data_IF_576276591200
#
_entry.id   IF_576276591200
#
_cell.length_a   1.000
_cell.length_b   1.000
_cell.length_c   1.000
_cell.angle_alpha   90.00
_cell.angle_beta   90.00
_cell.angle_gamma   90.00
#
_symmetry.space_group_name_H-M   'P 1'
#
loop_
_entity.id
_entity.type
_entity.pdbx_description
1 polymer ?
#
# COMPACT_ATOMS: atom_id res chain seq x y z
N UNK A 1 -7.21 23.48 -23.64
CA UNK A 1 -6.32 22.52 -24.43
C UNK A 1 -5.95 22.25 -22.94
N UNK A 2 -6.45 20.51 -22.53
CA UNK A 2 -5.83 19.86 -21.61
C UNK A 2 -4.58 20.02 -20.91
N UNK A 3 -4.29 20.41 -19.97
CA UNK A 3 -3.20 20.50 -19.54
C UNK A 3 -3.43 19.11 -18.99
N UNK A 4 -2.44 18.17 -19.42
CA UNK A 4 -1.93 16.79 -19.23
C UNK A 4 -1.22 16.53 -17.59
N UNK A 5 -1.97 16.86 -16.73
CA UNK A 5 -1.60 16.76 -15.15
C UNK A 5 -1.45 14.81 -15.12
N UNK A 6 -0.53 14.66 -15.98
CA UNK A 6 -0.44 13.31 -16.21
C UNK A 6 -0.05 12.77 -15.09
N UNK A 7 -0.13 11.45 -14.74
CA UNK A 7 -0.15 10.53 -13.56
C UNK A 7 0.95 10.34 -13.23
N UNK A 8 2.29 10.81 -13.46
CA UNK A 8 3.52 10.70 -14.03
C UNK A 8 3.83 12.23 -12.33
N UNK A 9 3.36 13.06 -12.41
CA UNK A 9 3.64 14.36 -11.50
C UNK A 9 2.89 13.79 -10.43
N UNK A 10 1.49 13.59 -10.42
CA UNK A 10 1.04 12.57 -8.90
C UNK A 10 1.78 11.84 -8.71
N UNK A 11 2.66 10.57 -9.48
CA UNK A 11 3.31 9.40 -8.85
C UNK A 11 4.93 10.74 -8.69
N UNK A 12 5.65 11.56 -8.98
CA UNK A 12 6.98 12.19 -8.37
C UNK A 12 6.57 12.80 -7.08
N UNK A 13 5.43 13.26 -6.36
CA UNK A 13 5.47 13.91 -5.17
C UNK A 13 4.43 13.28 -4.42
N UNK A 14 3.82 12.12 -4.97
CA UNK A 14 3.28 11.23 -4.14
C UNK A 14 4.16 9.45 -4.35
N UNK A 15 5.19 9.22 -4.96
CA UNK A 15 5.92 7.58 -5.41
C UNK A 15 6.70 7.39 -4.14
N UNK A 16 5.57 7.06 -2.97
CA UNK A 16 4.72 5.65 -2.92
C UNK A 16 5.77 4.90 -2.48
N UNK A 17 6.18 4.79 -0.88
CA UNK A 17 7.68 3.51 -0.44
C UNK A 17 6.97 2.29 -1.25
N UNK A 18 5.76 1.87 -1.50
CA UNK A 18 5.22 0.92 -2.20
C UNK A 18 6.42 -0.07 -3.68
N UNK A 19 6.98 0.84 -4.40
CA UNK A 19 7.78 0.52 -5.35
C UNK A 19 9.31 -0.59 -5.03
N UNK A 20 8.30 -1.99 -4.78
CA UNK A 20 9.60 -2.78 -4.49
C UNK A 20 8.94 -3.72 -3.82
N UNK A 21 7.87 -3.83 -2.87
CA UNK A 21 7.31 -5.08 -2.34
C UNK A 21 6.75 -5.64 -3.13
N UNK A 22 6.71 -7.56 -2.45
CA UNK A 22 5.48 -7.95 -3.06
C UNK A 22 4.18 -8.77 -1.90
N UNK A 23 4.28 -8.45 -1.27
CA UNK A 23 3.72 -8.38 0.14
C UNK A 23 3.68 -7.16 0.78
N UNK A 24 1.97 -7.37 1.69
CA UNK A 24 1.66 -6.46 2.90
C UNK A 24 2.77 -6.56 3.92
N UNK A 25 3.22 -7.81 3.64
CA UNK A 25 4.12 -8.15 5.05
C UNK A 25 5.49 -7.76 5.09
N UNK A 26 5.69 -7.27 3.98
CA UNK A 26 7.29 -6.52 3.43
C UNK A 26 7.55 -5.17 3.52
N UNK A 27 6.17 -4.44 3.76
CA UNK A 27 5.73 -3.36 4.42
C UNK A 27 6.35 -3.48 5.45
N UNK A 28 5.71 -4.72 6.37
CA UNK A 28 6.11 -4.17 7.87
C UNK A 28 7.36 -4.32 8.40
N UNK A 29 8.24 -5.24 7.83
CA UNK A 29 9.45 -5.73 7.62
C UNK A 29 10.24 -4.70 7.37
N UNK A 30 9.86 -3.64 6.48
CA UNK A 30 11.07 -2.61 6.12
C UNK A 30 11.41 -1.81 7.38
N UNK A 31 12.85 -1.84 7.72
CA UNK A 31 13.57 -0.83 8.79
C UNK A 31 13.26 0.81 8.54
N UNK A 32 13.60 0.66 7.09
CA UNK A 32 13.63 2.29 6.33
C UNK A 32 12.83 2.80 6.64
N UNK A 33 11.06 2.39 6.85
CA UNK A 33 9.81 2.88 7.54
C UNK A 33 9.34 3.02 8.67
N UNK A 34 9.15 4.34 9.21
CA UNK A 34 8.39 4.13 10.39
C UNK A 34 6.90 4.18 10.24
N UNK A 35 6.19 3.78 11.50
CA UNK A 35 4.84 3.50 11.45
C UNK A 35 3.85 3.99 10.79
N UNK A 36 4.39 5.22 10.94
CA UNK A 36 2.84 5.83 9.59
C UNK A 36 3.28 5.89 8.25
N UNK A 37 4.42 5.74 7.76
CA UNK A 37 5.00 5.39 6.51
C UNK A 37 4.26 4.15 6.32
N UNK A 38 4.25 3.30 6.99
CA UNK A 38 3.63 1.77 7.07
C UNK A 38 2.43 2.00 6.95
N UNK A 39 1.69 2.89 7.61
CA UNK A 39 0.34 2.85 7.19
C UNK A 39 0.04 3.44 6.35
N UNK A 40 0.81 4.33 5.85
CA UNK A 40 0.34 5.12 5.18
C UNK A 40 0.17 4.48 3.56
N UNK A 41 1.51 3.35 2.98
CA UNK A 41 1.46 2.48 2.29
C UNK A 41 0.58 1.53 2.09
N UNK A 42 -0.18 0.92 3.43
CA UNK A 42 -1.20 -0.21 3.61
C UNK A 42 -2.34 0.27 3.29
N UNK A 43 -2.45 1.28 4.03
CA UNK A 43 -3.66 2.30 3.47
C UNK A 43 -3.90 2.35 2.09
N UNK A 44 -3.01 3.14 1.30
CA UNK A 44 -3.23 2.96 -0.38
C UNK A 44 -3.48 1.93 -0.99
N UNK A 45 -2.94 0.52 -0.51
CA UNK A 45 -3.40 -0.84 -1.29
C UNK A 45 -4.75 -0.95 -0.39
N UNK A 46 -5.26 -0.62 0.91
CA UNK A 46 -6.37 -1.09 1.24
C UNK A 46 -7.35 0.06 0.58
N UNK A 47 -7.53 0.71 -0.24
CA UNK A 47 -7.86 1.91 -0.82
C UNK A 47 -8.76 1.34 -2.28
N UNK A 48 -10.28 1.36 -2.73
CA UNK A 48 -10.84 0.95 -3.70
C UNK A 48 -9.89 0.91 -5.28
N UNK A 49 -9.27 2.39 -5.05
CA UNK A 49 -8.31 2.51 -6.19
C UNK A 49 -7.63 1.23 -6.36
N UNK A 50 -6.96 0.53 -5.65
CA UNK A 50 -6.32 -0.47 -5.91
C UNK A 50 -7.01 -1.69 -6.36
N UNK A 51 -8.38 -1.88 -6.06
CA UNK A 51 -9.08 -2.87 -6.44
C UNK A 51 -9.10 -3.79 -7.97
N UNK A 52 -8.96 -5.15 -8.01
CA UNK A 52 -9.15 -5.22 -8.85
C UNK A 52 -10.34 -5.38 -9.48
N UNK A 53 -10.83 -5.09 -11.11
CA UNK A 53 -11.74 -5.10 -11.86
C UNK A 53 -12.19 -6.05 -11.42
N UNK A 54 -14.06 -6.48 -11.04
CA UNK A 54 -14.56 -7.19 -10.89
C UNK A 54 -14.29 -8.78 -9.87
N UNK A 55 -13.28 -8.20 -8.89
CA UNK A 55 -12.41 -9.06 -8.00
C UNK A 55 -12.34 -8.61 -6.94
N UNK A 56 -12.97 -7.37 -6.45
CA UNK A 56 -13.45 -6.58 -5.05
C UNK A 56 -12.56 -7.38 -3.80
N UNK A 57 -12.46 -8.50 -3.94
CA UNK A 57 -11.37 -8.84 -2.64
C UNK A 57 -9.95 -8.77 -2.78
N UNK A 58 -9.59 -8.66 -4.09
CA UNK A 58 -8.37 -8.47 -4.49
C UNK A 58 -8.00 -7.32 -4.63
N UNK A 59 -6.49 -6.95 -4.62
CA UNK A 59 -5.45 -6.01 -4.62
C UNK A 59 -4.65 -5.80 -5.97
N UNK A 60 -4.30 -4.58 -6.40
CA UNK A 60 -3.17 -4.64 -7.42
C UNK A 60 -2.68 -3.85 -6.54
N UNK A 61 -1.37 -4.35 -5.87
CA UNK A 61 -0.03 -3.74 -5.63
C UNK A 61 0.81 -3.02 -6.38
N UNK A 62 1.25 -1.77 -6.32
CA UNK A 62 2.32 -1.31 -7.04
C UNK A 62 3.42 -1.92 -7.17
N UNK A 63 4.06 -2.84 -7.83
CA UNK A 63 4.97 -3.79 -8.11
C UNK A 63 4.74 -4.86 -7.82
N UNK A 64 3.46 -5.56 -7.13
CA UNK A 64 3.44 -7.07 -6.96
C UNK A 64 3.63 -7.66 -9.04
N UNK A 65 3.81 -8.77 -8.37
CA UNK A 65 3.54 -9.43 -10.04
C UNK A 65 2.29 -10.48 -10.05
N UNK A 66 1.25 -10.65 -8.70
CA UNK A 66 -0.39 -10.84 -8.94
C UNK A 66 -1.27 -9.96 -8.28
N UNK A 67 -1.81 -10.02 -8.08
CA UNK A 67 -3.07 -9.12 -7.50
C UNK A 67 -3.02 -10.11 -6.02
N UNK A 68 -2.82 -9.00 -4.73
CA UNK A 68 -2.83 -10.00 -3.50
C UNK A 68 -4.19 -9.67 -2.48
N UNK A 69 -4.86 -10.46 -2.02
CA UNK A 69 -6.07 -10.71 -0.66
C UNK A 69 -6.42 -9.37 -0.39
N UNK A 70 -7.41 -8.51 0.10
CA UNK A 70 -7.65 -7.30 0.43
C UNK A 70 -7.56 -7.79 1.82
N UNK A 71 -7.73 -9.02 2.14
CA UNK A 71 -7.70 -9.42 3.94
C UNK A 71 -6.02 -9.33 4.26
N UNK A 72 -5.04 -9.63 3.22
CA UNK A 72 -3.94 -9.55 3.37
C UNK A 72 -3.26 -8.12 4.07
N UNK A 73 -3.67 -7.07 3.28
CA UNK A 73 -3.63 -5.83 3.51
C UNK A 73 -4.16 -5.44 4.69
N UNK A 74 -5.08 -5.86 4.93
CA UNK A 74 -6.05 -5.75 6.26
C UNK A 74 -5.79 -5.94 7.38
N UNK A 75 -4.76 -7.29 7.47
CA UNK A 75 -4.21 -8.18 8.49
C UNK A 75 -2.66 -7.78 8.52
N UNK A 76 -2.33 -6.83 7.77
CA UNK A 76 -1.28 -6.06 7.34
C UNK A 76 -1.03 -5.09 8.83
N UNK A 77 -2.47 -4.14 8.09
CA UNK A 77 -2.62 -2.81 9.44
C UNK A 77 -3.19 -3.49 10.66
N UNK A 78 -3.80 -3.83 10.52
CA UNK A 78 -4.06 -4.41 12.02
C UNK A 78 -2.99 -5.23 12.96
N UNK A 79 -1.72 -5.74 12.26
CA UNK A 79 -0.49 -6.21 13.23
C UNK A 79 0.03 -4.22 13.24
N UNK A 80 0.07 -3.64 12.40
CA UNK A 80 0.86 -2.49 12.20
C UNK A 80 0.25 -1.88 13.45
N UNK A 81 -0.69 -1.44 13.56
CA UNK A 81 -1.54 -1.19 14.77
C UNK A 81 -1.80 -1.16 16.26
N UNK A 82 -1.61 -3.02 16.32
CA UNK A 82 -1.42 -3.75 17.29
C UNK A 82 0.49 -3.64 17.86
N UNK A 83 1.46 -3.37 16.94
CA UNK A 83 2.54 -2.97 16.89
C UNK A 83 2.93 -1.54 17.88
N UNK A 84 2.23 -0.62 16.96
CA UNK A 84 2.57 0.69 17.69
C UNK A 84 1.69 0.94 18.92
N UNK A 85 0.65 -0.08 19.61
CA UNK A 85 0.33 0.13 20.83
C UNK A 85 0.83 -0.40 21.85
N UNK A 86 1.66 -1.37 21.66
CA UNK A 86 2.20 -1.85 22.49
C UNK A 86 4.01 -1.48 22.67
N UNK A 87 4.33 -1.04 21.95
CA UNK A 87 5.99 -0.14 21.49
C UNK A 87 5.77 1.36 21.72
N UNK A 88 4.74 1.48 22.21
CA UNK A 88 4.59 3.25 22.85
C UNK A 88 4.90 3.23 24.95
#
# INVERSE_FOLDING_TARGET
MIREQGLAAALERWLRPAVGYNHPRDVLKDPDLDADEKRAVLSSWASDASAVQDQPAMRWLLGTPEPVPFREVRDALERLDWAQRFEG
#
